data_IF_632089715140
#
_entry.id   IF_632089715140
#
_cell.length_a   1.000
_cell.length_b   1.000
_cell.length_c   1.000
_cell.angle_alpha   90.00
_cell.angle_beta   90.00
_cell.angle_gamma   90.00
#
_symmetry.space_group_name_H-M   'P 1'
#
loop_
_entity.id
_entity.type
_entity.pdbx_description
1 polymer ?
#
# COMPACT_ATOMS: atom_id res chain seq x y z
N UNK A 1 -8.00 -14.53 6.34
CA UNK A 1 -7.55 -13.62 7.07
C UNK A 1 -6.42 -13.37 6.90
N UNK A 2 -5.85 -14.25 7.44
CA UNK A 2 -3.66 -14.34 7.54
C UNK A 2 -3.20 -14.03 6.37
N UNK A 3 -3.34 -14.94 5.53
CA UNK A 3 -2.90 -14.82 4.33
C UNK A 3 -2.63 -13.80 3.70
N UNK A 4 -4.35 -12.78 3.70
CA UNK A 4 -4.16 -11.44 3.20
C UNK A 4 -3.37 -10.04 4.13
N UNK A 5 -3.00 -10.25 4.99
CA UNK A 5 -2.56 -9.92 5.87
C UNK A 5 -0.98 -9.79 5.84
N UNK A 6 -0.17 -10.83 5.50
CA UNK A 6 0.88 -11.77 5.22
C UNK A 6 1.10 -10.74 3.97
N UNK A 7 0.21 -10.80 2.94
CA UNK A 7 0.50 -10.11 1.72
C UNK A 7 0.78 -8.13 2.04
N UNK A 8 -0.13 -8.43 2.44
CA UNK A 8 -0.37 -6.44 3.16
C UNK A 8 1.11 -6.45 3.60
N UNK A 9 1.66 -7.10 4.83
CA UNK A 9 2.83 -7.03 5.48
C UNK A 9 4.38 -7.00 4.80
N UNK A 10 3.78 -7.80 3.43
CA UNK A 10 5.29 -7.95 2.50
C UNK A 10 5.64 -6.74 1.54
N UNK A 11 3.87 -6.20 1.09
CA UNK A 11 4.11 -5.07 0.34
C UNK A 11 4.19 -3.83 1.06
N UNK A 12 3.73 -3.68 2.65
CA UNK A 12 4.45 -2.36 3.46
C UNK A 12 5.43 -3.00 4.22
N UNK A 13 6.27 -3.07 3.90
CA UNK A 13 7.57 -3.72 4.52
C UNK A 13 8.70 -2.34 4.57
N UNK A 14 8.44 -1.61 3.80
CA UNK A 14 9.05 -0.28 3.69
C UNK A 14 8.51 0.98 4.84
N UNK A 15 7.44 0.45 5.15
CA UNK A 15 6.18 1.58 5.77
C UNK A 15 6.06 1.17 6.89
N UNK A 16 6.36 -0.02 7.41
CA UNK A 16 6.11 -0.32 9.25
C UNK A 16 7.28 -1.30 9.54
N UNK A 17 7.15 -0.85 10.83
CA UNK A 17 8.18 -1.74 11.57
C UNK A 17 7.73 -3.22 12.15
N UNK A 18 8.78 -4.30 11.36
CA UNK A 18 7.90 -5.45 11.96
C UNK A 18 8.73 -5.78 13.25
N UNK A 19 8.54 -6.47 14.29
CA UNK A 19 9.36 -7.03 15.44
C UNK A 19 9.88 -8.60 14.82
N UNK A 20 11.54 -8.55 14.83
CA UNK A 20 12.60 -9.82 14.38
C UNK A 20 12.65 -10.97 15.37
N UNK A 21 11.99 -10.84 16.56
CA UNK A 21 11.86 -11.56 17.45
C UNK A 21 11.01 -12.48 17.35
N UNK A 22 9.93 -12.50 16.60
CA UNK A 22 8.68 -13.82 16.18
C UNK A 22 8.65 -13.58 14.62
N UNK A 23 7.99 -14.74 14.46
CA UNK A 23 7.49 -15.06 13.41
C UNK A 23 6.38 -14.21 12.79
N UNK A 24 5.67 -14.19 11.56
CA UNK A 24 4.66 -13.45 10.98
C UNK A 24 3.66 -14.08 12.03
N UNK A 25 3.30 -15.12 11.92
CA UNK A 25 2.45 -15.86 12.41
C UNK A 25 2.07 -15.57 13.76
N UNK A 26 3.07 -15.77 14.47
CA UNK A 26 3.34 -15.26 16.15
C UNK A 26 2.50 -13.60 16.65
N UNK A 27 3.13 -12.86 15.83
CA UNK A 27 2.93 -11.41 15.39
C UNK A 27 1.16 -11.11 15.20
N UNK A 28 1.11 -12.09 13.98
CA UNK A 28 -0.25 -11.46 13.88
C UNK A 28 -1.60 -12.31 14.90
N UNK A 29 -0.96 -13.70 15.38
CA UNK A 29 -1.84 -14.18 16.29
C UNK A 29 -2.25 -13.34 17.61
N UNK A 30 -0.71 -12.72 17.84
CA UNK A 30 -1.14 -11.99 19.19
C UNK A 30 -1.84 -10.78 19.11
N UNK A 31 -1.49 -10.32 18.00
CA UNK A 31 -2.50 -8.81 17.71
C UNK A 31 -4.12 -9.06 17.46
N UNK A 32 -4.07 -10.10 17.02
CA UNK A 32 -5.58 -10.70 17.23
C UNK A 32 -6.08 -10.59 18.19
N UNK A 33 -5.32 -11.33 19.58
CA UNK A 33 -5.59 -11.52 20.63
C UNK A 33 -5.38 -10.46 21.64
N UNK A 34 -5.13 -9.73 21.26
CA UNK A 34 -4.97 -8.39 22.08
C UNK A 34 -5.97 -7.03 21.89
N UNK A 35 -6.31 -7.44 20.88
CA UNK A 35 -7.75 -6.39 19.75
C UNK A 35 -8.38 -7.00 20.74
N UNK A 36 -8.64 -8.84 20.35
CA UNK A 36 -9.65 -9.42 21.00
C UNK A 36 -10.16 -9.10 22.76
N UNK A 37 -9.20 -9.02 23.50
CA UNK A 37 -9.18 -9.04 24.79
C UNK A 37 -9.31 -7.35 25.43
N UNK A 38 -8.92 -6.38 24.32
CA UNK A 38 -9.23 -5.01 24.62
C UNK A 38 -11.01 -5.03 24.21
N UNK A 39 -11.41 -5.80 23.26
CA UNK A 39 -12.76 -5.25 22.83
C UNK A 39 -12.87 -4.58 21.84
N UNK A 40 -11.86 -4.83 21.18
CA UNK A 40 -11.66 -3.69 19.47
C UNK A 40 -12.17 -5.16 18.71
N UNK A 41 -12.26 -5.92 18.76
CA UNK A 41 -12.59 -7.01 17.36
C UNK A 41 -13.29 -7.95 18.10
N UNK A 42 -14.30 -8.82 17.77
CA UNK A 42 -14.93 -10.14 17.71
C UNK A 42 -14.35 -11.11 16.92
N UNK A 43 -13.47 -12.22 16.89
CA UNK A 43 -13.10 -13.80 16.23
C UNK A 43 -13.49 -14.41 16.58
N UNK A 44 -14.37 -14.58 14.80
CA UNK A 44 -15.87 -15.41 14.82
C UNK A 44 -14.95 -16.48 13.35
N UNK A 45 -15.08 -17.70 13.52
CA UNK A 45 -14.64 -18.76 11.89
C UNK A 45 -13.69 -18.25 10.82
N UNK A 46 -12.60 -17.91 12.04
CA UNK A 46 -11.32 -17.53 10.77
C UNK A 46 -11.74 -15.85 10.67
N UNK A 47 -12.54 -14.81 10.82
CA UNK A 47 -12.78 -13.77 10.65
C UNK A 47 -12.61 -12.54 11.79
N UNK A 48 -12.40 -11.35 11.36
CA UNK A 48 -11.77 -10.74 12.87
C UNK A 48 -13.38 -9.61 12.26
N UNK A 49 -13.76 -9.02 13.48
CA UNK A 49 -15.28 -8.06 12.96
C UNK A 49 -15.49 -6.87 14.20
N UNK A 50 -15.00 -5.57 13.39
CA UNK A 50 -15.56 -4.84 14.38
C UNK A 50 -16.10 -4.79 15.47
N UNK A 51 -16.23 -4.99 17.58
CA UNK A 51 -16.73 -4.58 18.02
C UNK A 51 -17.76 -3.24 18.08
N UNK A 52 -19.34 -2.89 18.05
CA UNK A 52 -19.82 -1.48 18.01
C UNK A 52 -19.20 -0.65 19.06
N UNK A 53 -20.16 0.89 18.55
CA UNK A 53 -19.81 2.44 19.14
C UNK A 53 -18.29 2.89 19.35
N UNK A 54 -17.89 3.03 20.60
CA UNK A 54 -16.83 3.71 20.25
C UNK A 54 -14.92 2.85 19.49
N UNK A 55 -15.86 1.62 20.05
CA UNK A 55 -14.23 1.01 19.56
C UNK A 55 -14.52 1.06 17.56
N UNK A 56 -15.42 0.48 17.42
CA UNK A 56 -15.88 0.70 16.14
C UNK A 56 -15.27 1.76 15.49
N UNK A 57 -15.76 3.25 16.07
CA UNK A 57 -14.87 4.78 15.45
C UNK A 57 -13.67 4.58 15.61
N UNK A 58 -12.70 3.94 16.98
CA UNK A 58 -11.73 3.71 16.85
C UNK A 58 -10.85 3.07 15.58
N UNK A 59 -11.67 1.91 14.71
CA UNK A 59 -11.17 1.02 14.17
C UNK A 59 -11.03 1.70 13.01
N UNK A 60 -12.18 2.36 12.71
CA UNK A 60 -12.50 3.59 11.22
C UNK A 60 -11.59 4.48 10.83
N UNK A 61 -11.00 4.90 12.39
CA UNK A 61 -10.30 6.47 12.25
C UNK A 61 -9.04 5.51 12.09
N UNK A 62 -8.47 4.38 12.11
CA UNK A 62 -6.95 3.89 12.02
C UNK A 62 -7.45 3.17 11.02
N UNK A 63 -8.39 2.73 10.58
CA UNK A 63 -8.40 2.30 8.98
C UNK A 63 -8.41 3.16 8.11
N UNK A 64 -9.30 4.27 8.21
CA UNK A 64 -9.02 5.80 7.24
C UNK A 64 -7.50 6.10 7.19
N UNK A 65 -6.52 6.02 8.27
CA UNK A 65 -5.45 6.05 8.01
C UNK A 65 -4.85 5.12 7.09
N UNK A 66 -4.81 4.12 7.46
CA UNK A 66 -4.12 2.82 6.46
C UNK A 66 -4.77 3.39 4.86
N UNK A 67 -5.81 3.72 4.85
CA UNK A 67 -6.25 3.91 3.66
C UNK A 67 -4.99 4.85 2.96
N UNK A 68 -5.08 5.62 3.07
CA UNK A 68 -3.87 6.32 2.71
C UNK A 68 -2.50 5.61 2.30
N UNK A 69 -2.03 5.08 2.81
CA UNK A 69 -0.88 4.14 2.15
C UNK A 69 -1.07 3.26 0.97
N UNK A 70 -2.64 2.73 0.83
CA UNK A 70 -3.13 2.16 -0.14
C UNK A 70 -3.41 2.86 -1.40
N UNK A 71 -4.23 4.16 -1.28
CA UNK A 71 -4.51 5.58 -2.30
C UNK A 71 -2.32 5.45 -2.81
N UNK A 72 -1.78 5.72 -1.98
CA UNK A 72 -0.65 5.95 -2.60
C UNK A 72 -0.28 5.19 -3.26
N UNK A 73 -0.09 4.05 -2.95
CA UNK A 73 0.65 2.88 -3.77
C UNK A 73 -0.15 2.40 -4.65
N UNK A 74 -1.46 2.44 -5.00
CA UNK A 74 -2.16 2.67 -6.80
C UNK A 74 -1.38 3.58 -7.27
N UNK A 75 -1.71 5.42 -6.64
CA UNK A 75 -1.03 6.27 -7.41
C UNK A 75 0.52 5.83 -7.66
N UNK A 76 0.95 5.21 -6.84
CA UNK A 76 2.50 4.60 -7.62
C UNK A 76 2.53 3.52 -8.61
N UNK A 77 1.58 2.46 -8.79
CA UNK A 77 1.48 1.55 -9.82
C UNK A 77 1.29 2.49 -10.89
N UNK A 78 0.42 3.52 -10.85
CA UNK A 78 -0.08 4.27 -12.36
C UNK A 78 0.67 4.93 -12.27
N UNK A 79 2.09 5.86 -11.34
CA UNK A 79 2.91 6.50 -11.79
C UNK A 79 3.64 5.81 -12.56
N UNK A 80 4.16 4.13 -12.53
CA UNK A 80 5.15 3.60 -13.40
C UNK A 80 4.47 3.35 -14.18
N UNK A 81 3.74 3.40 -15.20
CA UNK A 81 3.20 3.67 -16.22
C UNK A 81 3.93 4.71 -17.76
N UNK A 82 4.78 5.84 -16.35
CA UNK A 82 5.47 6.68 -17.24
C UNK A 82 6.80 5.91 -17.60
N UNK A 83 7.82 4.99 -17.18
CA UNK A 83 8.66 4.91 -17.48
C UNK A 83 8.42 3.42 -18.42
N UNK A 84 7.05 3.12 -19.42
CA UNK A 84 7.26 2.48 -20.58
C UNK A 84 7.40 3.26 -21.40
N UNK A 85 7.32 4.77 -21.48
CA UNK A 85 8.05 5.75 -22.23
C UNK A 85 8.73 5.85 -22.58
N UNK A 86 9.57 5.30 -21.13
CA UNK A 86 11.52 5.44 -21.40
C UNK A 86 11.41 5.45 -19.80
N UNK A 87 13.07 5.89 -19.75
CA UNK A 87 13.83 6.20 -18.44
C UNK A 87 13.74 7.40 -18.06
N UNK A 88 13.51 7.84 -16.94
CA UNK A 88 13.05 9.02 -16.45
C UNK A 88 13.67 9.60 -15.49
N UNK A 89 14.54 11.21 -14.41
CA UNK A 89 14.72 10.99 -13.64
C UNK A 89 14.20 10.34 -12.52
N UNK A 90 14.22 10.23 -11.72
CA UNK A 90 13.31 10.07 -10.43
C UNK A 90 13.30 11.05 -10.03
N UNK A 91 13.58 12.07 -9.49
CA UNK A 91 12.79 13.74 -9.27
C UNK A 91 11.58 13.85 -10.22
N UNK A 92 11.95 13.74 -11.72
CA UNK A 92 11.02 13.96 -12.51
C UNK A 92 9.64 12.79 -12.72
N UNK A 93 9.63 11.17 -12.12
CA UNK A 93 8.97 10.79 -11.84
C UNK A 93 8.00 11.29 -10.74
N UNK A 94 8.43 11.41 -9.69
CA UNK A 94 7.98 12.30 -8.69
C UNK A 94 6.61 13.23 -8.77
N UNK A 95 7.56 14.63 -9.39
CA UNK A 95 6.59 15.43 -10.00
C UNK A 95 5.57 15.41 -11.14
N UNK A 96 5.69 14.60 -12.10
CA UNK A 96 4.40 13.67 -12.80
C UNK A 96 3.94 12.48 -12.19
N UNK A 97 4.02 11.90 -10.82
CA UNK A 97 2.97 11.21 -10.21
C UNK A 97 2.11 11.99 -9.34
N UNK A 98 3.05 12.77 -8.45
CA UNK A 98 2.05 13.63 -7.65
C UNK A 98 1.05 14.52 -8.28
N UNK A 99 1.77 15.54 -9.93
CA UNK A 99 0.48 16.26 -10.58
C UNK A 99 -0.65 15.07 -11.42
N UNK A 100 -0.22 13.84 -11.44
CA UNK A 100 -1.09 12.61 -11.92
C UNK A 100 -2.04 12.54 -10.62
N UNK A 101 -1.54 12.43 -9.70
CA UNK A 101 -2.46 12.47 -8.53
C UNK A 101 -3.25 13.61 -7.82
N UNK A 102 -2.51 14.25 -8.38
CA UNK A 102 -3.64 15.43 -7.76
C UNK A 102 -4.70 15.76 -8.54
N UNK A 103 -4.56 15.60 -9.89
CA UNK A 103 -5.86 15.20 -10.79
C UNK A 103 -6.85 14.23 -10.88
N UNK A 104 -6.21 12.92 -10.36
CA UNK A 104 -7.21 11.86 -9.49
C UNK A 104 -7.86 12.13 -8.40
N UNK A 105 -7.52 12.94 -7.59
CA UNK A 105 -7.75 13.44 -6.24
C UNK A 105 -9.03 14.48 -6.74
N UNK A 106 -8.83 15.21 -7.89
CA UNK A 106 -10.41 15.75 -8.31
C UNK A 106 -11.42 15.51 -8.78
N UNK A 107 -10.63 14.32 -9.44
CA UNK A 107 -11.48 13.45 -10.10
C UNK A 107 -12.56 12.35 -8.89
N UNK A 108 -12.34 12.62 -7.58
CA UNK A 108 -12.51 11.65 -6.89
C UNK A 108 -11.84 9.88 -6.58
N UNK A 109 -11.17 9.65 -7.55
CA UNK A 109 -10.40 8.24 -7.36
C UNK A 109 -9.42 8.30 -6.31
N UNK A 110 -9.06 9.49 -5.59
CA UNK A 110 -8.18 9.26 -4.35
C UNK A 110 -9.33 10.22 -3.36
N UNK A 111 -9.51 9.54 -2.47
CA UNK A 111 -10.85 10.10 -1.30
C UNK A 111 -9.75 11.04 -0.48
N UNK A 112 -8.49 10.67 -0.15
CA UNK A 112 -7.62 11.14 0.88
C UNK A 112 -6.45 12.35 0.07
N UNK A 113 -6.39 13.81 0.47
CA UNK A 113 -4.82 14.53 -0.41
C UNK A 113 -3.78 14.14 1.01
N UNK A 114 -4.31 13.30 1.86
CA UNK A 114 -3.04 13.23 2.64
C UNK A 114 -2.27 11.97 1.64
N UNK A 115 -2.96 10.92 0.61
CA UNK A 115 -2.25 10.10 -0.08
C UNK A 115 -0.99 10.82 -0.95
N UNK A 116 -1.56 12.19 -1.62
CA UNK A 116 -0.48 12.99 -2.30
C UNK A 116 0.60 13.00 -1.14
N UNK A 117 1.21 11.97 -0.94
CA UNK A 117 2.81 12.57 -0.11
C UNK A 117 3.84 11.54 -1.04
N UNK A 118 5.01 12.54 -0.74
CA UNK A 118 6.32 11.94 -1.66
C UNK A 118 6.50 11.02 -0.83
N UNK A 119 6.74 11.22 0.56
CA UNK A 119 7.05 9.82 0.98
C UNK A 119 6.73 8.74 1.29
N UNK A 120 5.41 8.52 1.49
CA UNK A 120 4.77 7.53 0.89
C UNK A 120 5.22 7.01 -0.48
N UNK A 121 5.29 7.97 -1.84
CA UNK A 121 5.87 7.71 -2.75
C UNK A 121 6.70 7.20 -2.94
N UNK A 122 8.02 7.51 -2.12
CA UNK A 122 9.24 6.76 -1.88
C UNK A 122 9.25 5.29 -1.02
N UNK A 123 8.53 5.03 -0.07
CA UNK A 123 8.11 3.52 -0.06
C UNK A 123 7.78 3.37 -1.00
N UNK A 124 6.40 3.32 -1.53
CA UNK A 124 6.11 2.90 -2.37
C UNK A 124 6.63 1.98 -3.76
N UNK A 125 7.73 3.08 -4.17
CA UNK A 125 8.35 3.10 -4.52
C UNK A 125 9.42 1.67 -4.80
N UNK A 126 10.10 1.72 -3.58
CA UNK A 126 11.14 0.61 -2.94
C UNK A 126 9.94 -0.49 -3.10
N UNK A 127 8.88 -0.84 -2.88
CA UNK A 127 7.87 -1.74 -3.14
C UNK A 127 7.88 -2.69 -4.17
N UNK A 128 7.76 -1.20 -5.11
CA UNK A 128 7.90 -1.27 -6.52
C UNK A 128 8.78 -2.22 -7.19
N UNK A 129 10.00 -1.61 -6.40
CA UNK A 129 10.92 -2.88 -6.94
C UNK A 129 11.51 -3.83 -6.97
N UNK A 130 11.26 -3.67 -5.17
CA UNK A 130 10.92 -5.66 -5.09
C UNK A 130 10.41 -6.37 -5.58
N UNK A 131 8.89 -5.82 -6.15
CA UNK A 131 8.23 -6.61 -7.28
C UNK A 131 8.72 -6.51 -8.87
N UNK A 132 10.09 -6.20 -8.66
CA UNK A 132 10.13 -5.93 -10.49
C UNK A 132 9.76 -5.30 -11.31
N UNK A 133 8.95 -4.53 -10.76
CA UNK A 133 8.09 -3.58 -11.95
C UNK A 133 8.68 -2.57 -12.25
N UNK A 134 9.11 -2.15 -11.22
CA UNK A 134 10.66 -0.67 -11.68
C UNK A 134 11.76 -1.37 -11.40
N UNK A 135 13.06 -0.65 -11.97
CA UNK A 135 14.64 -0.33 -11.35
C UNK A 135 15.15 0.96 -11.08
N UNK A 136 16.23 0.90 -10.48
CA UNK A 136 16.52 2.15 -10.41
C UNK A 136 17.97 2.26 -10.98
N UNK A 137 18.41 2.61 -11.65
CA UNK A 137 20.36 2.89 -11.96
C UNK A 137 20.57 4.54 -11.79
N UNK A 138 21.20 4.53 -10.76
CA UNK A 138 21.43 5.68 -9.98
C UNK A 138 20.41 6.51 -9.66
N UNK A 139 20.12 7.64 -10.13
CA UNK A 139 18.93 8.90 -10.23
C UNK A 139 17.49 8.77 -11.39
N UNK A 140 18.24 7.44 -12.39
CA UNK A 140 17.73 7.40 -13.50
C UNK A 140 16.11 5.77 -12.72
N UNK A 141 15.11 6.01 -13.28
CA UNK A 141 13.97 5.05 -13.25
C UNK A 141 14.08 4.65 -14.40
N UNK A 142 13.35 3.30 -14.60
CA UNK A 142 13.37 2.10 -15.55
C UNK A 142 12.36 1.37 -15.22
N UNK A 143 11.80 0.78 -16.08
CA UNK A 143 10.30 -0.01 -16.35
C UNK A 143 11.80 -1.35 -16.07
N UNK A 144 10.81 -1.79 -14.49
CA UNK A 144 11.53 -3.47 -14.28
C UNK A 144 11.30 -4.64 -15.20
N UNK A 145 12.76 -6.21 -15.27
CA UNK A 145 13.02 -6.24 -16.05
C UNK A 145 11.40 -7.61 -16.42
N UNK A 146 11.30 -7.63 -17.76
CA UNK A 146 9.94 -8.60 -18.00
C UNK A 146 8.32 -7.99 -17.96
N UNK A 147 8.45 -6.62 -18.10
CA UNK A 147 7.27 -5.39 -17.58
C UNK A 147 7.25 -5.32 -19.32
N UNK A 148 6.71 -5.42 -20.08
CA UNK A 148 6.22 -5.11 -21.86
C UNK A 148 4.90 -4.16 -21.76
N UNK A 149 3.90 -4.23 -20.49
CA UNK A 149 2.98 -3.76 -21.00
C UNK A 149 2.00 -2.87 -19.49
N UNK A 150 1.15 -2.10 -19.65
CA UNK A 150 0.61 -1.75 -18.30
C UNK A 150 -0.34 -2.76 -17.63
N UNK A 151 -0.66 -3.75 -18.17
CA UNK A 151 -1.03 -4.99 -17.84
C UNK A 151 0.00 -5.62 -16.43
N UNK A 152 1.18 -5.39 -17.05
CA UNK A 152 2.34 -6.29 -15.66
C UNK A 152 2.75 -5.53 -15.22
N UNK A 153 2.52 -3.86 -15.50
CA UNK A 153 2.36 -3.28 -14.42
C UNK A 153 1.42 -3.27 -13.08
N UNK A 154 0.11 -3.48 -13.48
CA UNK A 154 -1.10 -3.19 -12.67
C UNK A 154 -1.88 -4.73 -12.13
N UNK A 155 -0.85 -5.87 -12.17
CA UNK A 155 -0.62 -7.23 -11.66
C UNK A 155 -0.99 -7.23 -10.09
N UNK A 156 -0.43 -5.70 -9.82
CA UNK A 156 -0.82 -5.53 -8.04
C UNK A 156 -1.88 -4.94 -7.97
N UNK A 157 -2.49 -4.35 -8.63
CA UNK A 157 -3.40 -3.54 -7.97
C UNK A 157 -4.43 -4.40 -7.46
N UNK A 158 -5.29 -5.64 -7.72
CA UNK A 158 -6.08 -6.74 -7.41
C UNK A 158 -5.34 -6.56 -5.93
N UNK A 159 -4.52 -6.75 -5.80
CA UNK A 159 -4.08 -6.74 -4.13
C UNK A 159 -3.97 -5.71 -3.34
N UNK A 160 -3.81 -4.64 -3.79
CA UNK A 160 -4.55 -3.54 -2.80
C UNK A 160 -5.71 -3.06 -3.09
N UNK A 161 -6.43 -3.32 -3.78
CA UNK A 161 -7.93 -2.58 -4.02
C UNK A 161 -8.78 -3.75 -3.16
N UNK A 162 -8.60 -4.39 -3.21
CA UNK A 162 -9.57 -5.33 -1.96
C UNK A 162 -10.11 -5.28 -0.47
N UNK A 163 -8.81 -3.85 -0.27
CA UNK A 163 -8.78 -2.98 0.78
C UNK A 163 -9.16 -1.66 1.06
N UNK A 164 -9.92 -1.01 -0.25
CA UNK A 164 -9.72 0.08 -0.23
C UNK A 164 -11.77 0.27 -0.67
N UNK A 165 -12.37 -0.55 0.21
CA UNK A 165 -14.07 -1.13 -0.02
C UNK A 165 -14.40 -0.89 1.35
#
# INVERSE_FOLDING_TARGET
>A
LNDRVQQLSKLFKHEFMYRTDATFDDIFQDALRDMAKDGEIEVRDGYAQATEGAMRHRLERYAAMLQTFFESYLLALRGAEIVLDGPIPKKDWYKRTLALGQQMYLAGEIERRESLSKLKLETALKALQDYRLIQLNGDILERGEGVESVADLHALEPKITGFLR
#
